data_IF_619705579480
#
_entry.id   IF_619705579480
#
_cell.length_a   1.000
_cell.length_b   1.000
_cell.length_c   1.000
_cell.angle_alpha   90.00
_cell.angle_beta   90.00
_cell.angle_gamma   90.00
#
_symmetry.space_group_name_H-M   'P 1'
#
loop_
_entity.id
_entity.type
_entity.pdbx_description
1 polymer ?
#
# COMPACT_ATOMS: atom_id res chain seq x y z
N UNK A 1 59.35 -36.05 10.18
CA UNK A 1 59.53 -37.45 10.70
C UNK A 1 59.06 -38.01 10.45
N UNK A 2 59.23 -39.76 10.08
CA UNK A 2 59.30 -40.53 9.18
C UNK A 2 58.44 -41.77 9.79
N UNK A 3 57.57 -42.51 9.17
CA UNK A 3 57.54 -43.97 9.47
C UNK A 3 56.50 -44.15 9.05
N UNK A 4 56.25 -45.48 7.67
CA UNK A 4 55.84 -46.57 7.62
C UNK A 4 55.00 -47.57 8.14
N UNK A 5 54.58 -48.53 7.18
CA UNK A 5 54.83 -49.38 6.05
C UNK A 5 53.40 -50.06 5.20
N UNK A 6 53.91 -50.54 4.33
CA UNK A 6 53.03 -51.73 3.65
C UNK A 6 51.16 -51.78 3.43
N UNK A 7 50.52 -51.70 2.22
CA UNK A 7 51.39 -52.21 0.91
C UNK A 7 51.41 -53.61 0.91
N UNK A 8 50.77 -54.72 0.07
CA UNK A 8 50.22 -54.53 -1.46
C UNK A 8 48.78 -54.98 -1.88
N UNK A 9 48.14 -54.76 -3.11
CA UNK A 9 48.90 -54.84 -4.14
C UNK A 9 47.23 -54.52 -5.47
N UNK A 10 47.74 -53.99 -6.64
CA UNK A 10 47.25 -53.81 -7.74
C UNK A 10 47.37 -54.84 -9.02
N UNK A 11 46.45 -55.20 -9.90
CA UNK A 11 47.21 -55.32 -11.39
C UNK A 11 45.43 -55.33 -12.63
N UNK A 12 45.98 -54.39 -13.68
CA UNK A 12 45.17 -54.96 -14.83
C UNK A 12 44.63 -55.79 -15.58
N UNK A 13 43.55 -55.38 -16.27
CA UNK A 13 42.85 -55.99 -17.64
C UNK A 13 43.90 -57.26 -18.56
N UNK A 14 42.72 -57.95 -19.27
CA UNK A 14 43.04 -58.67 -20.05
C UNK A 14 41.95 -58.79 -21.49
N UNK A 15 42.11 -59.08 -22.11
CA UNK A 15 41.07 -59.40 -23.96
C UNK A 15 40.68 -60.70 -23.83
N UNK A 16 39.81 -61.31 -24.35
CA UNK A 16 39.91 -62.78 -25.19
C UNK A 16 38.80 -63.42 -25.58
N UNK A 17 38.90 -63.89 -26.66
CA UNK A 17 37.83 -64.55 -27.15
C UNK A 17 36.71 -65.89 -26.95
N UNK A 18 35.73 -66.02 -27.24
CA UNK A 18 34.42 -67.10 -27.01
C UNK A 18 35.00 -68.35 -27.95
N UNK A 19 34.58 -69.25 -28.08
CA UNK A 19 33.61 -70.17 -27.56
C UNK A 19 33.20 -71.63 -26.90
N UNK A 20 32.21 -71.90 -26.17
CA UNK A 20 31.51 -73.17 -26.98
C UNK A 20 30.35 -73.67 -25.33
N UNK A 21 29.46 -74.36 -26.24
CA UNK A 21 28.25 -75.46 -26.12
C UNK A 21 27.44 -75.09 -24.56
N UNK A 22 26.14 -74.85 -24.59
CA UNK A 22 25.15 -75.78 -24.54
C UNK A 22 24.89 -75.74 -22.75
N UNK A 23 23.94 -75.57 -21.70
CA UNK A 23 22.51 -76.10 -21.45
C UNK A 23 21.28 -75.49 -20.97
N UNK A 24 20.42 -76.44 -21.32
CA UNK A 24 18.94 -76.49 -20.81
C UNK A 24 18.46 -75.07 -19.70
N UNK A 25 17.63 -74.82 -19.81
CA UNK A 25 16.33 -74.88 -20.50
C UNK A 25 14.87 -73.66 -19.81
N UNK A 26 13.74 -74.10 -20.29
CA UNK A 26 12.86 -73.46 -19.41
C UNK A 26 12.29 -72.42 -19.89
N UNK A 27 11.14 -71.76 -20.28
CA UNK A 27 10.28 -70.40 -20.56
C UNK A 27 9.53 -70.11 -19.28
N UNK A 28 9.46 -69.30 -18.25
CA UNK A 28 8.11 -69.25 -17.38
C UNK A 28 7.17 -68.34 -18.16
N UNK A 29 6.05 -68.49 -17.89
CA UNK A 29 5.63 -67.32 -18.32
C UNK A 29 5.18 -65.79 -18.01
N UNK A 30 5.27 -64.76 -18.77
CA UNK A 30 5.15 -63.24 -18.81
C UNK A 30 3.47 -62.73 -18.61
N UNK A 31 3.77 -63.09 -16.53
CA UNK A 31 1.84 -62.51 -16.08
C UNK A 31 1.75 -61.15 -16.43
N UNK A 32 1.21 -60.52 -17.13
CA UNK A 32 0.93 -59.26 -17.30
C UNK A 32 -0.08 -58.89 -16.62
N UNK A 33 0.45 -57.63 -15.32
CA UNK A 33 -0.48 -57.30 -14.57
C UNK A 33 -1.33 -55.97 -15.40
N UNK A 34 -2.95 -56.11 -15.60
CA UNK A 34 -3.18 -54.70 -16.31
C UNK A 34 -3.12 -53.66 -14.90
N UNK A 35 -2.16 -52.55 -16.10
CA UNK A 35 -2.01 -51.36 -14.93
C UNK A 35 -3.33 -50.65 -15.86
N UNK A 36 -4.24 -50.72 -14.53
CA UNK A 36 -5.83 -50.03 -14.32
C UNK A 36 -5.23 -48.36 -13.96
N UNK A 37 -4.65 -48.03 -15.50
CA UNK A 37 -4.55 -46.36 -15.25
C UNK A 37 -6.09 -45.77 -14.95
N UNK A 38 -6.39 -45.51 -13.73
CA UNK A 38 -7.64 -44.56 -13.87
C UNK A 38 -7.06 -43.02 -13.83
N UNK A 39 -8.16 -43.11 -15.16
CA UNK A 39 -7.97 -41.62 -15.43
C UNK A 39 -9.45 -41.08 -14.72
N UNK A 40 -8.45 -40.17 -14.04
CA UNK A 40 -9.48 -39.16 -13.36
C UNK A 40 -10.00 -37.96 -14.22
N UNK A 41 -10.69 -38.28 -14.95
CA UNK A 41 -11.80 -36.68 -15.35
C UNK A 41 -12.07 -35.94 -14.53
N UNK A 42 -10.95 -35.19 -14.44
CA UNK A 42 -11.22 -33.65 -13.51
C UNK A 42 -12.21 -33.08 -14.45
N UNK A 43 -13.97 -33.65 -13.80
CA UNK A 43 -14.75 -32.78 -14.12
C UNK A 43 -14.68 -31.42 -13.80
N UNK A 44 -14.49 -30.59 -14.36
CA UNK A 44 -14.40 -29.11 -14.38
C UNK A 44 -15.81 -28.45 -13.38
N UNK A 45 -15.32 -27.88 -11.80
CA UNK A 45 -15.97 -27.05 -10.94
C UNK A 45 -16.60 -26.19 -11.93
N UNK A 46 -18.12 -26.30 -12.40
CA UNK A 46 -18.38 -24.73 -12.94
C UNK A 46 -18.35 -24.38 -11.33
N UNK A 47 -18.14 -22.70 -12.05
CA UNK A 47 -18.18 -21.80 -11.14
C UNK A 47 -19.31 -21.13 -10.26
N UNK A 48 -20.25 -21.56 -9.25
CA UNK A 48 -21.57 -21.23 -8.76
C UNK A 48 -21.70 -19.99 -8.62
N UNK A 49 -22.60 -19.30 -8.51
CA UNK A 49 -23.29 -18.18 -7.88
C UNK A 49 -24.23 -18.52 -6.84
N UNK A 50 -23.89 -18.38 -5.63
CA UNK A 50 -24.41 -18.13 -4.56
C UNK A 50 -24.91 -17.35 -3.27
N UNK A 51 -26.43 -17.23 -3.84
CA UNK A 51 -26.74 -16.46 -2.78
C UNK A 51 -26.58 -16.58 -1.24
N UNK A 52 -26.28 -15.30 -0.35
CA UNK A 52 -25.75 -15.73 0.63
C UNK A 52 -26.94 -14.44 1.74
N UNK A 53 -27.84 -15.09 2.39
CA UNK A 53 -29.01 -14.64 2.98
C UNK A 53 -28.49 -13.62 3.79
N UNK A 54 -27.73 -14.02 4.93
CA UNK A 54 -27.17 -13.55 5.79
C UNK A 54 -25.93 -14.11 6.81
N UNK A 55 -25.01 -13.75 8.02
CA UNK A 55 -23.84 -14.17 8.59
C UNK A 55 -23.86 -15.60 8.54
N UNK A 56 -25.05 -16.41 8.94
CA UNK A 56 -24.83 -17.67 9.07
C UNK A 56 -24.84 -18.70 7.57
N UNK A 57 -25.25 -18.44 6.47
CA UNK A 57 -25.01 -18.67 5.57
C UNK A 57 -23.89 -18.39 4.87
N UNK A 58 -23.20 -16.84 5.13
CA UNK A 58 -21.91 -16.88 4.99
C UNK A 58 -20.89 -17.79 5.13
N UNK A 59 -20.81 -18.00 6.59
CA UNK A 59 -19.93 -19.16 7.19
C UNK A 59 -19.82 -20.53 6.73
N UNK A 60 -21.39 -20.95 6.41
CA UNK A 60 -21.35 -22.55 5.60
C UNK A 60 -20.93 -22.33 4.29
N UNK A 61 -21.47 -21.06 3.42
CA UNK A 61 -20.76 -21.01 2.35
C UNK A 61 -19.10 -21.50 2.19
N UNK A 62 -18.38 -20.48 2.99
CA UNK A 62 -17.08 -20.27 3.03
C UNK A 62 -16.42 -21.29 3.47
N UNK A 63 -17.45 -22.92 3.97
CA UNK A 63 -16.39 -24.17 4.14
C UNK A 63 -16.14 -24.87 2.42
N UNK A 64 -16.98 -25.17 2.18
CA UNK A 64 -16.93 -25.43 0.54
C UNK A 64 -16.64 -24.63 -0.87
N UNK A 65 -16.84 -23.31 -0.82
CA UNK A 65 -16.44 -22.17 -1.85
C UNK A 65 -15.02 -22.84 -2.36
N UNK A 66 -15.02 -22.42 -3.95
CA UNK A 66 -13.91 -23.05 -4.63
C UNK A 66 -13.41 -22.45 -5.62
N UNK A 67 -12.58 -21.96 -6.21
CA UNK A 67 -12.11 -21.16 -6.98
C UNK A 67 -13.05 -21.01 -8.57
N UNK A 68 -13.80 -19.92 -8.47
CA UNK A 68 -14.58 -18.81 -9.15
C UNK A 68 -15.90 -19.03 -9.07
N UNK A 69 -16.34 -19.63 -7.61
CA UNK A 69 -17.16 -19.52 -6.88
C UNK A 69 -17.76 -18.00 -6.50
N UNK A 70 -19.00 -17.28 -6.57
CA UNK A 70 -19.16 -16.13 -6.66
C UNK A 70 -19.98 -16.10 -4.86
N UNK A 71 -20.09 -15.34 -4.11
CA UNK A 71 -20.57 -15.47 -3.06
C UNK A 71 -21.66 -13.94 -3.13
N UNK A 72 -22.61 -13.98 -3.52
CA UNK A 72 -23.78 -12.81 -3.58
C UNK A 72 -24.60 -12.80 -2.71
N UNK A 73 -23.77 -11.64 -1.69
CA UNK A 73 -24.47 -11.14 -0.56
C UNK A 73 -25.77 -10.65 -0.94
N UNK A 74 -27.31 -10.82 -0.40
CA UNK A 74 -28.62 -10.14 -0.68
C UNK A 74 -28.80 -8.61 0.11
N UNK A 75 -29.03 -7.83 -0.69
CA UNK A 75 -29.83 -6.76 -0.64
C UNK A 75 -30.17 -6.81 0.96
N UNK A 76 -29.97 -5.67 1.54
CA UNK A 76 -30.52 -5.56 3.26
C UNK A 76 -29.32 -4.95 3.87
N UNK A 77 -29.82 -4.47 5.24
CA UNK A 77 -28.95 -4.57 6.34
C UNK A 77 -28.19 -5.20 6.97
N UNK A 78 -27.52 -5.05 7.09
CA UNK A 78 -26.01 -6.69 7.56
C UNK A 78 -25.51 -5.99 9.04
N UNK A 79 -26.58 -5.67 10.13
CA UNK A 79 -26.13 -5.80 11.57
C UNK A 79 -24.88 -6.48 12.22
N UNK A 80 -24.21 -6.06 12.53
CA UNK A 80 -22.94 -6.87 13.67
C UNK A 80 -22.23 -8.41 12.92
N UNK A 81 -22.46 -8.06 11.47
CA UNK A 81 -21.77 -9.62 10.80
C UNK A 81 -20.68 -9.47 10.66
N UNK A 82 -20.22 -10.54 11.40
CA UNK A 82 -18.42 -11.26 11.18
C UNK A 82 -18.17 -11.94 10.13
N UNK A 83 -17.80 -11.48 9.30
CA UNK A 83 -17.53 -12.13 7.81
C UNK A 83 -16.39 -12.12 7.25
N UNK A 84 -16.03 -13.91 7.77
CA UNK A 84 -14.49 -14.44 7.76
C UNK A 84 -14.63 -15.47 6.37
N UNK A 85 -13.73 -15.26 5.65
CA UNK A 85 -13.58 -16.35 4.80
C UNK A 85 -11.89 -16.60 4.35
N UNK A 86 -11.68 -17.76 3.97
CA UNK A 86 -10.55 -18.05 3.61
C UNK A 86 -10.64 -19.23 2.20
N UNK A 87 -9.98 -18.67 1.34
CA UNK A 87 -10.54 -19.58 -0.11
C UNK A 87 -8.99 -19.31 -1.07
N UNK A 88 -8.76 -20.71 -1.80
CA UNK A 88 -7.51 -20.61 -3.09
C UNK A 88 -8.73 -20.28 -4.13
N UNK A 89 -8.68 -18.90 -4.63
CA UNK A 89 -8.86 -18.72 -5.80
C UNK A 89 -7.53 -18.83 -6.78
N UNK A 90 -7.72 -18.86 -8.73
CA UNK A 90 -6.43 -18.73 -9.73
C UNK A 90 -7.14 -16.68 -10.35
N UNK A 91 -5.96 -16.69 -10.88
CA UNK A 91 -6.31 -15.35 -11.64
C UNK A 91 -7.22 -15.66 -12.62
N UNK A 92 -7.20 -16.65 -13.48
CA UNK A 92 -8.30 -16.97 -14.34
C UNK A 92 -9.90 -17.38 -13.51
N UNK A 93 -9.78 -17.31 -12.36
CA UNK A 93 -11.22 -18.24 -11.52
C UNK A 93 -11.03 -17.74 -9.85
N UNK A 94 -10.99 -15.96 -9.86
CA UNK A 94 -10.97 -15.82 -8.57
C UNK A 94 -12.23 -16.12 -7.92
N UNK A 95 -12.12 -16.46 -5.93
CA UNK A 95 -13.11 -16.45 -5.38
C UNK A 95 -14.00 -14.81 -5.38
N UNK A 96 -14.96 -14.77 -5.92
CA UNK A 96 -16.02 -13.60 -5.62
C UNK A 96 -16.45 -13.34 -4.05
N UNK A 97 -16.71 -12.38 -3.54
CA UNK A 97 -17.67 -12.06 -2.55
C UNK A 97 -18.26 -10.79 -3.16
N UNK A 98 -19.29 -10.58 -3.69
CA UNK A 98 -20.13 -9.56 -3.86
C UNK A 98 -21.53 -9.29 -3.55
N UNK A 99 -21.86 -7.78 -3.47
CA UNK A 99 -23.13 -7.19 -3.18
C UNK A 99 -24.24 -7.32 -4.42
N UNK A 100 -25.69 -8.17 -4.33
CA UNK A 100 -26.20 -8.49 -4.91
C UNK A 100 -26.53 -7.03 -5.89
N UNK A 101 -27.31 -5.68 -4.99
CA UNK A 101 -27.03 -4.70 -6.10
C UNK A 101 -26.46 -3.78 -5.27
N UNK A 102 -25.10 -3.53 -5.75
CA UNK A 102 -24.13 -2.28 -5.41
C UNK A 102 -24.50 -1.16 -4.77
N UNK A 103 -24.50 -0.77 -3.46
CA UNK A 103 -24.82 0.28 -2.63
C UNK A 103 -26.05 -0.40 -1.90
N UNK A 104 -26.91 -1.96 -1.83
CA UNK A 104 -27.80 -2.23 -1.23
C UNK A 104 -27.47 -3.21 0.23
N UNK A 105 -26.31 -3.39 0.18
CA UNK A 105 -25.62 -4.18 1.26
C UNK A 105 -25.00 -3.64 1.59
N UNK A 106 -25.78 -3.49 3.01
CA UNK A 106 -25.24 -2.46 3.71
C UNK A 106 -24.71 -2.88 5.66
N UNK A 107 -23.87 -2.77 5.34
CA UNK A 107 -23.17 -3.34 7.11
C UNK A 107 -22.98 -2.33 8.01
N UNK A 108 -23.48 -2.57 9.32
CA UNK A 108 -23.90 -1.56 9.78
C UNK A 108 -23.20 -2.11 11.71
N UNK A 109 -23.09 -1.43 12.77
CA UNK A 109 -22.59 -1.70 14.15
C UNK A 109 -21.16 -1.98 14.06
N UNK A 110 -20.77 -3.30 14.70
CA UNK A 110 -19.51 -3.79 14.75
C UNK A 110 -19.29 -4.87 13.82
N UNK A 111 -20.32 -5.05 12.25
CA UNK A 111 -19.63 -5.65 11.39
C UNK A 111 -18.32 -5.75 10.96
N UNK A 112 -18.06 -6.52 9.98
CA UNK A 112 -16.61 -6.44 9.97
C UNK A 112 -16.02 -7.72 8.62
N UNK A 113 -15.47 -7.59 7.67
CA UNK A 113 -14.97 -8.51 6.30
C UNK A 113 -13.37 -8.87 7.00
N UNK A 114 -12.97 -10.06 6.63
CA UNK A 114 -11.61 -10.88 6.81
C UNK A 114 -11.30 -11.70 6.11
N UNK A 115 -10.61 -11.54 5.14
CA UNK A 115 -10.12 -12.28 3.62
C UNK A 115 -8.90 -12.95 3.62
N UNK A 116 -8.33 -14.32 3.43
CA UNK A 116 -7.08 -14.90 3.51
C UNK A 116 -6.88 -15.74 2.39
N UNK A 117 -6.05 -16.07 2.00
CA UNK A 117 -5.50 -17.12 1.01
C UNK A 117 -5.36 -16.53 -0.18
N UNK A 118 -5.63 -16.78 -1.92
CA UNK A 118 -5.49 -16.09 -2.98
C UNK A 118 -6.20 -15.60 -4.04
N UNK A 119 -6.32 -14.57 -4.52
CA UNK A 119 -7.05 -14.47 -5.41
C UNK A 119 -8.70 -14.20 -5.12
N UNK A 120 -9.03 -13.29 -4.07
CA UNK A 120 -10.13 -13.26 -3.99
C UNK A 120 -10.88 -11.62 -4.22
N UNK A 121 -11.92 -11.59 -5.05
CA UNK A 121 -12.58 -10.49 -5.14
C UNK A 121 -13.29 -9.91 -3.72
N UNK A 122 -13.92 -8.42 -3.88
CA UNK A 122 -14.30 -8.24 -2.94
C UNK A 122 -15.11 -7.36 -3.51
N UNK A 123 -16.53 -6.98 -3.85
CA UNK A 123 -17.06 -5.67 -4.99
C UNK A 123 -18.32 -5.85 -4.31
N UNK A 124 -18.72 -4.22 -4.29
CA UNK A 124 -19.89 -3.58 -4.13
C UNK A 124 -20.45 -3.46 -2.66
N UNK A 125 -19.45 -3.91 -1.54
CA UNK A 125 -20.00 -3.82 -0.29
C UNK A 125 -19.67 -1.94 0.28
N UNK A 126 -21.17 -2.18 1.48
CA UNK A 126 -20.89 -0.76 2.28
C UNK A 126 -20.93 -1.14 3.33
N UNK A 127 -19.98 -0.47 4.42
CA UNK A 127 -19.91 -0.43 5.76
C UNK A 127 -20.44 1.13 6.12
N UNK A 128 -21.15 1.27 6.85
CA UNK A 128 -21.60 1.98 7.51
C UNK A 128 -21.68 2.64 8.63
N UNK A 129 -21.21 3.74 9.20
CA UNK A 129 -20.86 4.18 10.64
C UNK A 129 -20.47 2.67 11.58
N UNK A 130 -19.35 2.33 11.17
CA UNK A 130 -18.45 0.89 11.60
C UNK A 130 -18.42 1.06 13.30
N UNK A 131 -18.68 0.21 14.02
CA UNK A 131 -18.10 0.58 15.26
C UNK A 131 -16.78 -0.70 16.06
N UNK A 132 -17.02 -1.16 14.87
CA UNK A 132 -15.29 -2.52 15.27
C UNK A 132 -13.49 -1.43 14.83
N UNK A 133 -13.17 -1.99 15.68
CA UNK A 133 -11.56 -1.35 15.64
C UNK A 133 -11.04 -1.78 13.82
N UNK A 134 -11.44 -2.77 13.55
CA UNK A 134 -10.81 -3.27 11.84
C UNK A 134 -12.54 -3.62 11.25
N UNK A 135 -12.35 -2.94 9.93
CA UNK A 135 -13.58 -3.18 9.47
C UNK A 135 -13.47 -3.97 8.42
N UNK A 136 -12.81 -3.45 7.25
CA UNK A 136 -12.23 -4.97 6.00
C UNK A 136 -10.35 -5.07 6.49
N UNK A 137 -10.25 -6.43 6.92
CA UNK A 137 -8.82 -6.93 6.79
C UNK A 137 -8.30 -7.94 5.16
N UNK A 138 -7.70 -7.88 4.87
CA UNK A 138 -7.09 -8.69 3.96
C UNK A 138 -5.55 -9.82 4.70
N UNK A 139 -6.31 -10.16 5.74
CA UNK A 139 -6.22 -11.30 6.44
C UNK A 139 -7.14 -12.19 7.17
N UNK A 140 -7.23 -13.66 7.21
CA UNK A 140 -8.56 -13.95 8.51
C UNK A 140 -8.17 -14.21 9.49
N UNK A 141 -6.84 -14.53 10.11
CA UNK A 141 -6.33 -14.15 11.35
C UNK A 141 -4.69 -13.92 11.11
N UNK A 142 -4.06 -13.98 12.40
CA UNK A 142 -2.18 -13.87 12.07
C UNK A 142 -1.31 -14.51 11.12
N UNK A 143 -2.18 -15.88 10.95
CA UNK A 143 -1.41 -16.93 10.12
C UNK A 143 -2.04 -16.73 8.11
N UNK A 144 -3.56 -16.60 8.00
CA UNK A 144 -3.90 -16.69 6.73
C UNK A 144 -4.16 -15.16 6.33
N UNK A 145 -2.53 -14.70 5.77
CA UNK A 145 -3.05 -13.52 5.18
C UNK A 145 -3.43 -13.81 3.81
N UNK A 146 -3.90 -12.49 3.44
CA UNK A 146 -4.68 -12.68 1.66
C UNK A 146 -3.03 -12.22 0.88
N UNK A 147 -3.33 -12.81 0.00
CA UNK A 147 -2.51 -12.14 -1.47
C UNK A 147 -3.30 -11.90 -2.85
N UNK A 148 -2.73 -11.47 -3.66
CA UNK A 148 -3.14 -11.33 -5.31
C UNK A 148 -5.12 -11.04 -5.09
N UNK A 149 -5.45 -10.59 -4.48
CA UNK A 149 -6.61 -9.95 -4.01
C UNK A 149 -6.76 -8.55 -3.95
N UNK A 150 -8.21 -8.10 -4.28
CA UNK A 150 -8.92 -6.72 -4.40
C UNK A 150 -9.87 -6.56 -3.91
N UNK A 151 -9.83 -5.56 -3.68
CA UNK A 151 -11.15 -4.85 -2.86
C UNK A 151 -11.22 -4.00 -3.77
N UNK A 152 -12.73 -3.72 -4.26
CA UNK A 152 -12.74 -2.84 -5.89
C UNK A 152 -14.54 -2.38 -5.21
N UNK A 153 -15.16 -1.27 -5.19
CA UNK A 153 -16.31 -0.68 -5.80
C UNK A 153 -16.99 -1.06 -3.85
N UNK A 154 -15.98 -0.54 -3.25
CA UNK A 154 -16.74 -0.94 -1.58
C UNK A 154 -16.74 0.56 -0.88
N UNK A 155 -17.43 0.80 0.28
CA UNK A 155 -17.34 2.36 0.82
C UNK A 155 -16.87 2.02 2.24
N UNK A 156 -16.37 2.65 2.71
CA UNK A 156 -16.22 3.18 4.36
C UNK A 156 -16.47 4.14 4.68
N UNK A 157 -17.61 4.41 5.59
CA UNK A 157 -17.79 6.24 5.67
C UNK A 157 -18.92 6.30 6.92
N UNK A 158 -18.49 6.91 7.48
CA UNK A 158 -18.55 8.00 8.60
C UNK A 158 -19.88 9.11 8.74
N UNK A 159 -21.09 9.29 9.33
CA UNK A 159 -21.69 10.68 9.67
C UNK A 159 -20.31 11.26 10.39
N UNK A 160 -20.57 12.57 9.97
CA UNK A 160 -19.59 13.55 10.59
C UNK A 160 -19.54 14.37 11.35
N UNK A 161 -20.92 13.89 12.63
CA UNK A 161 -21.24 13.80 13.58
C UNK A 161 -20.93 12.92 14.66
N UNK A 162 -20.52 12.13 14.25
CA UNK A 162 -20.10 10.31 14.85
C UNK A 162 -18.30 10.96 16.36
N UNK A 163 -19.07 10.81 17.36
CA UNK A 163 -17.71 10.96 18.31
C UNK A 163 -17.07 10.00 19.00
N UNK A 164 -15.99 9.22 18.44
CA UNK A 164 -15.71 8.22 19.39
C UNK A 164 -14.09 8.13 19.92
N UNK A 165 -13.79 7.74 20.61
CA UNK A 165 -12.27 7.94 21.59
C UNK A 165 -11.69 6.56 21.23
N UNK A 166 -12.82 5.70 20.86
CA UNK A 166 -11.86 4.53 20.23
C UNK A 166 -10.69 4.30 18.93
N UNK A 167 -9.83 4.02 18.96
CA UNK A 167 -8.77 3.66 17.72
C UNK A 167 -9.49 2.31 16.79
N UNK A 168 -9.82 2.53 16.08
CA UNK A 168 -10.12 1.66 14.51
C UNK A 168 -9.37 1.81 13.38
N UNK A 169 -9.60 1.59 12.32
CA UNK A 169 -8.56 1.36 11.12
C UNK A 169 -10.40 0.50 9.89
N UNK A 170 -10.03 1.19 8.90
CA UNK A 170 -11.29 1.14 8.25
C UNK A 170 -10.45 -0.23 6.79
N UNK A 171 -9.51 0.14 6.41
CA UNK A 171 -8.74 -0.81 6.26
C UNK A 171 -7.33 -1.16 6.33
N UNK A 172 -7.20 -2.78 6.68
CA UNK A 172 -5.36 -2.98 7.13
C UNK A 172 -5.33 -3.75 5.72
N UNK A 173 -4.17 -3.76 4.55
CA UNK A 173 -3.83 -4.66 4.18
C UNK A 173 -2.57 -5.07 4.40
N UNK A 174 -2.43 -6.56 4.22
CA UNK A 174 -1.53 -7.67 4.55
C UNK A 174 -1.15 -8.21 3.73
N UNK A 175 0.32 -9.25 3.37
CA UNK A 175 0.46 -10.18 2.63
C UNK A 175 0.86 -9.69 1.19
N UNK A 176 0.72 -9.93 0.45
CA UNK A 176 1.23 -9.53 -1.23
C UNK A 176 0.46 -9.47 -2.24
N UNK A 177 0.90 -8.30 -3.08
CA UNK A 177 0.17 -8.08 -4.51
C UNK A 177 -1.27 -7.82 -4.37
N UNK A 178 -1.89 -7.19 -3.19
CA UNK A 178 -3.36 -7.07 -3.43
C UNK A 178 -3.60 -5.91 -3.71
N UNK A 179 -4.90 -5.60 -4.19
CA UNK A 179 -5.62 -3.73 -4.59
C UNK A 179 -6.45 -4.01 -4.26
N UNK A 180 -6.52 -2.36 -3.82
CA UNK A 180 -7.73 -1.32 -3.14
C UNK A 180 -8.24 -0.21 -3.73
N UNK A 181 -9.14 -0.45 -4.95
CA UNK A 181 -9.72 0.85 -6.16
C UNK A 181 -10.94 0.81 -6.03
N UNK A 182 -11.06 1.96 -6.80
CA UNK A 182 -12.47 2.54 -6.72
C UNK A 182 -13.76 2.79 -5.57
N UNK A 183 -13.07 2.88 -4.19
CA UNK A 183 -13.55 2.84 -3.43
C UNK A 183 -13.75 4.07 -2.41
N UNK A 184 -15.01 4.40 -1.70
CA UNK A 184 -15.31 5.58 -1.09
C UNK A 184 -14.79 5.46 0.86
N UNK A 185 -14.22 6.57 0.76
CA UNK A 185 -13.38 6.20 2.29
C UNK A 185 -13.36 7.20 3.05
N UNK A 186 -14.37 7.73 3.97
CA UNK A 186 -14.36 8.87 4.07
C UNK A 186 -15.47 9.34 5.67
N UNK A 187 -15.11 10.32 6.39
CA UNK A 187 -16.13 10.66 7.82
C UNK A 187 -15.11 9.90 8.80
N UNK A 188 -13.98 9.20 8.57
CA UNK A 188 -13.32 8.66 9.93
C UNK A 188 -12.91 10.00 11.12
N UNK A 189 -13.85 9.76 11.97
CA UNK A 189 -13.08 10.52 13.37
C UNK A 189 -12.27 9.46 14.42
N UNK A 190 -12.70 8.39 14.37
CA UNK A 190 -12.08 7.78 15.48
C UNK A 190 -10.60 7.86 15.45
N UNK A 191 -10.30 7.22 16.06
CA UNK A 191 -8.12 7.45 16.27
C UNK A 191 -7.76 6.44 15.56
N UNK A 192 -6.36 6.13 14.83
CA UNK A 192 -6.20 5.17 14.26
C UNK A 192 -5.98 5.54 12.95
N UNK A 193 -4.95 5.22 11.67
CA UNK A 193 -4.98 5.56 10.62
C UNK A 193 -6.59 4.93 9.88
N UNK A 194 -6.42 5.55 8.57
CA UNK A 194 -7.71 5.04 7.76
C UNK A 194 -7.31 3.99 7.43
N UNK A 195 -6.14 3.79 6.49
CA UNK A 195 -6.56 2.40 5.55
C UNK A 195 -4.41 2.53 6.18
N UNK A 196 -4.28 0.96 6.37
CA UNK A 196 -2.94 0.65 6.55
C UNK A 196 -2.29 -0.65 6.23
N UNK A 197 -1.12 -0.63 5.53
CA UNK A 197 -0.69 -1.59 4.65
C UNK A 197 0.65 -1.92 5.64
N UNK A 198 0.38 -3.36 6.46
CA UNK A 198 1.02 -4.37 7.58
C UNK A 198 2.33 -4.62 6.81
N UNK A 199 3.38 -4.86 7.37
CA UNK A 199 4.53 -5.64 7.03
C UNK A 199 4.71 -6.57 8.52
N UNK A 200 6.00 -7.38 8.26
CA UNK A 200 6.68 -8.21 8.97
C UNK A 200 7.81 -8.83 8.97
N UNK A 201 8.61 -8.29 9.38
CA UNK A 201 10.09 -8.83 9.34
C UNK A 201 10.47 -9.89 9.54
N UNK A 202 9.55 -10.97 9.52
CA UNK A 202 9.55 -12.62 9.36
C UNK A 202 9.16 -12.94 7.76
N UNK A 203 9.29 -11.78 6.79
CA UNK A 203 8.62 -12.43 5.59
C UNK A 203 9.22 -11.21 4.56
N UNK A 204 9.97 -11.69 3.48
CA UNK A 204 10.29 -10.63 2.05
C UNK A 204 9.14 -10.42 0.95
N UNK A 205 8.18 -11.75 0.81
CA UNK A 205 7.35 -11.45 0.05
C UNK A 205 6.04 -10.73 0.51
N UNK A 206 6.41 -9.43 0.92
CA UNK A 206 5.32 -9.08 1.52
C UNK A 206 5.14 -7.54 0.67
N UNK A 207 4.24 -6.61 0.86
CA UNK A 207 3.91 -5.80 -0.15
C UNK A 207 3.72 -5.77 -1.54
N UNK A 208 4.02 -4.65 -2.91
CA UNK A 208 3.64 -5.05 -4.02
C UNK A 208 2.21 -4.26 -4.35
N UNK A 209 1.67 -3.96 -3.41
CA UNK A 209 0.04 -3.43 -2.97
C UNK A 209 0.24 -2.23 -4.39
N UNK A 210 -1.28 -2.42 -4.67
CA UNK A 210 -1.63 -1.29 -5.44
C UNK A 210 -3.16 -0.50 -4.77
N UNK A 211 -2.78 1.02 -4.58
CA UNK A 211 -3.82 1.71 -4.04
C UNK A 211 -4.78 2.69 -5.10
N UNK A 212 -5.42 2.35 -5.68
CA UNK A 212 -5.75 3.00 -7.12
C UNK A 212 -7.06 3.65 -7.37
N UNK A 213 -7.36 4.74 -7.69
CA UNK A 213 -8.79 5.53 -8.10
C UNK A 213 -9.76 5.48 -7.28
N UNK A 214 -9.01 5.50 -5.63
CA UNK A 214 -10.20 5.96 -4.69
C UNK A 214 -10.45 7.19 -4.16
N UNK A 215 -11.54 7.64 -3.59
CA UNK A 215 -11.84 8.82 -3.31
C UNK A 215 -11.58 8.21 -1.73
N UNK A 216 -10.19 9.12 -0.68
CA UNK A 216 -10.02 9.38 0.41
C UNK A 216 -11.31 10.89 0.72
N UNK A 217 -11.99 10.48 1.49
CA UNK A 217 -12.94 11.65 1.73
C UNK A 217 -12.71 12.44 2.77
N UNK A 218 -13.52 13.96 3.22
CA UNK A 218 -13.14 14.32 4.35
C UNK A 218 -13.06 13.87 5.55
N UNK A 219 -12.10 13.64 6.20
CA UNK A 219 -11.44 13.50 7.80
C UNK A 219 -11.58 14.47 8.70
N UNK A 220 -11.90 15.11 9.64
CA UNK A 220 -12.10 16.05 10.32
C UNK A 220 -10.31 15.86 11.15
N UNK A 221 -10.09 17.12 11.91
CA UNK A 221 -8.87 16.90 12.52
C UNK A 221 -8.98 16.35 13.90
N UNK A 222 -8.26 15.55 14.08
CA UNK A 222 -8.29 14.47 15.18
C UNK A 222 -7.61 15.24 16.39
N UNK A 223 -6.77 16.36 16.34
CA UNK A 223 -5.93 17.51 17.58
C UNK A 223 -5.12 16.22 18.26
N UNK A 224 -4.58 14.73 17.68
CA UNK A 224 -3.59 13.97 17.97
C UNK A 224 -2.80 13.36 17.33
N UNK A 225 -1.86 12.48 16.96
CA UNK A 225 -1.50 11.96 16.54
C UNK A 225 -2.20 10.12 16.21
N UNK A 226 -2.12 9.79 15.27
CA UNK A 226 -3.05 8.72 14.66
C UNK A 226 -4.08 8.91 13.67
N UNK A 227 -3.99 10.10 13.20
CA UNK A 227 -4.78 10.52 12.15
C UNK A 227 -4.99 10.41 11.01
N UNK A 228 -3.48 9.73 10.36
CA UNK A 228 -3.28 9.56 9.38
C UNK A 228 -4.41 8.85 7.85
N UNK A 229 -4.29 9.42 7.34
CA UNK A 229 -5.08 8.79 5.75
C UNK A 229 -5.01 7.24 5.31
N UNK A 230 -3.78 7.42 5.40
CA UNK A 230 -2.80 5.72 4.95
C UNK A 230 -1.39 6.01 5.40
N UNK A 231 -1.01 5.00 6.06
CA UNK A 231 0.19 4.25 6.45
C UNK A 231 0.44 3.12 6.25
N UNK A 232 1.94 3.41 5.24
CA UNK A 232 2.67 2.21 4.78
C UNK A 232 4.35 1.86 5.70
N UNK A 233 3.44 0.55 6.21
CA UNK A 233 3.95 0.02 7.33
C UNK A 233 3.92 0.57 8.41
N UNK A 234 5.42 0.36 9.37
CA UNK A 234 6.11 1.53 10.65
C UNK A 234 7.33 1.18 11.30
N UNK A 235 7.60 2.18 12.31
CA UNK A 235 8.91 2.02 12.73
C UNK A 235 10.06 1.35 12.79
N UNK A 236 9.45 -0.42 12.90
CA UNK A 236 10.13 -1.79 13.25
C UNK A 236 10.48 -2.04 11.89
N UNK A 237 9.58 -1.83 10.86
CA UNK A 237 9.51 -1.89 9.39
C UNK A 237 10.21 -1.37 8.72
N UNK A 238 10.16 -0.43 8.46
CA UNK A 238 10.36 0.25 7.85
C UNK A 238 11.58 0.65 7.14
N UNK A 239 12.42 -0.17 7.00
CA UNK A 239 13.94 -0.46 6.57
C UNK A 239 13.35 -1.92 5.68
N UNK A 240 12.20 -2.53 5.03
CA UNK A 240 11.52 -3.01 4.36
C UNK A 240 11.54 -2.50 3.14
N UNK A 241 11.82 -3.14 2.31
CA UNK A 241 11.36 -2.91 0.68
C UNK A 241 10.01 -3.57 0.64
N UNK A 242 8.76 -2.27 0.47
CA UNK A 242 7.25 -2.66 -0.02
C UNK A 242 7.01 -2.94 -1.32
N UNK A 243 7.45 -1.99 -2.03
CA UNK A 243 7.28 -1.46 -3.54
C UNK A 243 5.36 -1.40 -3.61
N UNK A 244 4.93 -0.66 -2.68
CA UNK A 244 3.72 -0.59 -3.13
C UNK A 244 3.66 1.27 -4.14
N UNK A 245 2.69 0.72 -4.59
CA UNK A 245 1.95 1.59 -5.60
C UNK A 245 0.21 2.18 -5.11
N UNK A 246 0.68 4.28 -4.74
CA UNK A 246 -0.32 4.69 -4.53
C UNK A 246 -0.49 5.63 -5.64
N UNK A 247 -1.52 5.48 -6.38
CA UNK A 247 -1.97 6.21 -8.01
C UNK A 247 -3.26 6.72 -7.66
N UNK A 248 -3.58 7.51 -8.95
CA UNK A 248 -4.56 8.04 -9.53
C UNK A 248 -5.74 8.63 -8.21
N UNK A 249 -5.58 8.22 -7.37
CA UNK A 249 -6.46 8.88 -5.86
C UNK A 249 -6.75 10.39 -5.97
N UNK A 250 -7.73 10.54 -5.58
CA UNK A 250 -8.02 11.66 -4.21
C UNK A 250 -8.37 11.80 -3.09
N UNK A 251 -7.47 12.81 -2.63
CA UNK A 251 -7.47 12.91 -1.27
C UNK A 251 -8.56 14.19 -1.18
N UNK A 252 -9.56 14.16 -0.44
CA UNK A 252 -10.29 15.43 -0.13
C UNK A 252 -10.90 15.82 1.32
N UNK A 253 -9.58 17.44 1.90
CA UNK A 253 -10.05 17.13 3.16
C UNK A 253 -9.72 16.06 4.50
N UNK A 254 -8.36 15.40 4.03
CA UNK A 254 -7.78 14.87 4.75
C UNK A 254 -7.12 15.15 5.92
N UNK A 255 -7.88 16.07 6.63
CA UNK A 255 -7.45 16.97 8.09
C UNK A 255 -7.10 16.23 9.06
N UNK A 256 -7.27 14.79 9.10
CA UNK A 256 -6.71 14.46 10.31
C UNK A 256 -5.87 14.53 11.81
N UNK A 257 -4.33 14.62 10.72
CA UNK A 257 -3.52 15.15 11.60
C UNK A 257 -2.32 15.73 10.30
N UNK A 258 -1.16 16.34 10.39
CA UNK A 258 -0.24 16.73 10.25
C UNK A 258 0.56 15.77 8.90
N UNK A 259 0.39 14.22 8.83
CA UNK A 259 0.35 13.19 7.75
C UNK A 259 -0.96 12.83 7.31
N UNK A 260 -0.95 13.25 6.39
CA UNK A 260 -2.28 12.87 5.31
C UNK A 260 -1.62 11.32 4.74
N UNK A 261 -0.29 11.38 4.07
CA UNK A 261 0.16 9.99 4.15
C UNK A 261 1.25 9.93 4.73
N UNK A 262 1.82 8.71 5.32
CA UNK A 262 2.23 8.51 6.36
C UNK A 262 3.75 7.28 5.78
N UNK A 263 4.36 7.28 4.98
CA UNK A 263 5.47 6.37 4.25
C UNK A 263 6.14 5.67 5.27
N UNK A 264 6.18 4.74 5.97
CA UNK A 264 7.23 4.05 6.97
C UNK A 264 7.63 2.72 6.52
N UNK A 265 7.91 2.49 5.07
CA UNK A 265 8.66 1.46 4.42
C UNK A 265 9.47 1.87 2.72
N UNK A 266 10.66 1.31 2.65
CA UNK A 266 11.00 1.43 1.26
C UNK A 266 10.44 1.28 -0.04
N UNK A 267 10.59 2.15 -0.98
CA UNK A 267 10.87 2.07 -2.30
C UNK A 267 9.21 1.96 -3.08
N UNK A 268 8.43 2.49 -2.18
CA UNK A 268 6.66 3.08 -2.75
C UNK A 268 7.10 3.77 -3.57
N UNK A 269 5.99 3.91 -4.67
CA UNK A 269 5.71 4.66 -5.30
C UNK A 269 4.32 5.75 -5.40
N UNK A 270 3.92 6.88 -5.03
CA UNK A 270 3.21 7.60 -5.04
C UNK A 270 3.09 8.71 -6.39
N UNK A 271 1.65 8.42 -7.45
CA UNK A 271 1.81 9.32 -8.75
C UNK A 271 0.70 9.43 -8.98
N UNK A 272 0.56 10.40 -9.72
CA UNK A 272 -0.93 10.87 -10.23
C UNK A 272 -2.27 11.15 -9.06
N UNK A 273 -1.87 11.03 -7.87
CA UNK A 273 -2.61 11.46 -7.14
C UNK A 273 -3.16 13.28 -6.63
N UNK A 274 -4.45 13.54 -6.29
CA UNK A 274 -4.55 14.93 -5.98
C UNK A 274 -4.86 14.78 -4.93
N UNK A 275 -4.75 15.96 -3.84
CA UNK A 275 -4.53 16.24 -2.48
C UNK A 275 -5.45 17.80 -2.47
N UNK A 276 -6.55 17.78 -2.60
CA UNK A 276 -7.29 18.98 -2.30
C UNK A 276 -7.65 18.91 -1.10
N UNK A 277 -7.64 20.56 -0.51
CA UNK A 277 -7.86 20.91 0.86
C UNK A 277 -7.48 20.52 1.99
N UNK A 278 -6.55 19.88 1.55
CA UNK A 278 -5.72 18.71 2.88
C UNK A 278 -4.56 19.44 3.97
N UNK A 279 -4.69 19.66 4.99
CA UNK A 279 -4.58 19.99 6.41
C UNK A 279 -3.06 19.31 6.72
N UNK A 280 -2.45 18.75 5.95
CA UNK A 280 -1.34 17.66 5.93
C UNK A 280 -0.01 17.51 4.63
N UNK A 281 0.61 16.44 4.77
CA UNK A 281 1.60 16.33 4.09
C UNK A 281 1.03 14.80 3.25
N UNK A 282 1.79 14.80 2.24
CA UNK A 282 2.70 13.42 2.24
C UNK A 282 3.93 13.11 2.54
N UNK A 283 4.06 13.10 3.98
CA UNK A 283 5.56 12.42 4.88
C UNK A 283 5.95 10.99 4.26
N UNK A 284 7.48 11.40 3.49
CA UNK A 284 7.97 10.06 3.47
C UNK A 284 9.34 10.02 5.11
N UNK A 285 8.29 9.17 5.93
CA UNK A 285 8.40 9.37 7.68
C UNK A 285 9.65 8.80 7.78
N UNK A 286 9.43 7.12 7.56
CA UNK A 286 10.81 6.65 7.36
C UNK A 286 10.89 5.59 6.29
N UNK A 287 11.83 4.67 6.21
CA UNK A 287 12.69 4.20 5.02
C UNK A 287 13.14 4.97 3.59
N UNK A 288 13.05 4.44 3.02
CA UNK A 288 14.01 5.09 1.88
C UNK A 288 13.53 4.94 0.37
N UNK A 289 14.62 5.29 -0.58
CA UNK A 289 14.15 5.02 -2.09
C UNK A 289 12.86 5.23 -2.42
N UNK A 290 11.86 5.81 -1.98
CA UNK A 290 10.44 6.13 -2.44
C UNK A 290 10.58 7.15 -3.62
N UNK A 291 9.26 7.53 -4.68
CA UNK A 291 9.57 8.14 -5.61
C UNK A 291 7.73 8.54 -5.26
N UNK A 292 7.88 10.37 -5.40
CA UNK A 292 6.78 11.20 -5.74
C UNK A 292 6.67 11.74 -6.66
N UNK A 293 5.93 11.28 -7.92
CA UNK A 293 6.04 11.71 -9.39
C UNK A 293 4.73 12.24 -9.81
N UNK A 294 4.55 13.44 -10.77
CA UNK A 294 3.16 14.24 -11.22
C UNK A 294 2.05 13.91 -10.17
N UNK A 295 2.14 14.13 -8.81
CA UNK A 295 1.01 14.60 -7.57
C UNK A 295 0.45 15.89 -8.34
N UNK A 296 -0.67 16.33 -7.60
CA UNK A 296 -1.29 17.75 -7.67
C UNK A 296 -1.97 17.91 -6.16
N UNK A 297 -1.35 19.40 -5.92
CA UNK A 297 -1.56 19.53 -4.33
C UNK A 297 -2.08 20.93 -4.37
N UNK A 298 -3.48 20.86 -3.92
CA UNK A 298 -3.99 22.15 -3.96
C UNK A 298 -4.49 22.70 -2.82
N UNK A 299 -4.28 23.86 -2.14
CA UNK A 299 -4.91 24.34 -1.17
C UNK A 299 -6.39 24.90 -1.21
N UNK A 300 -6.91 24.42 -1.90
CA UNK A 300 -8.39 25.12 -1.95
C UNK A 300 -8.90 25.97 -0.64
N UNK A 301 -8.20 27.20 -0.18
CA UNK A 301 -8.29 27.76 0.60
C UNK A 301 -8.46 27.20 2.31
N UNK A 302 -7.70 25.92 2.47
CA UNK A 302 -7.80 24.99 3.99
C UNK A 302 -6.38 25.75 4.50
N UNK A 303 -6.79 25.99 5.70
CA UNK A 303 -5.56 26.04 6.59
C UNK A 303 -4.15 25.04 6.77
N UNK A 304 -3.40 25.72 6.85
CA UNK A 304 -2.13 24.50 7.43
C UNK A 304 -1.69 23.29 5.54
N UNK A 305 -2.69 23.82 4.68
CA UNK A 305 -2.21 22.68 3.69
C UNK A 305 -1.20 22.62 3.00
N UNK A 306 -0.94 21.23 3.29
CA UNK A 306 1.03 20.96 2.81
C UNK A 306 0.94 20.30 1.64
N UNK A 307 2.40 20.08 1.23
CA UNK A 307 2.97 19.46 -0.12
C UNK A 307 3.71 17.69 0.37
N UNK A 308 4.78 17.90 0.31
CA UNK A 308 5.87 16.64 0.55
C UNK A 308 6.68 17.02 1.56
N UNK A 309 6.94 15.93 2.59
CA UNK A 309 8.34 16.29 3.60
C UNK A 309 8.97 14.94 3.75
N UNK A 310 10.32 15.60 3.33
CA UNK A 310 11.14 14.55 3.09
C UNK A 310 11.75 14.30 4.80
N UNK A 311 12.14 12.65 4.69
CA UNK A 311 13.25 12.28 5.72
C UNK A 311 13.66 10.75 4.93
N UNK A 312 15.09 10.50 5.32
CA UNK A 312 15.73 9.23 4.85
C UNK A 312 16.11 9.62 3.63
N UNK A 313 16.89 8.35 2.96
CA UNK A 313 17.73 8.44 2.02
C UNK A 313 17.28 8.30 0.48
N UNK A 314 17.75 8.58 -0.86
CA UNK A 314 17.50 8.11 -2.21
C UNK A 314 15.86 8.48 -2.44
N UNK A 315 15.28 9.02 -1.94
CA UNK A 315 13.75 9.72 -2.53
C UNK A 315 13.99 10.89 -3.61
N UNK A 316 12.81 10.34 -4.55
CA UNK A 316 12.90 11.00 -5.51
C UNK A 316 11.32 11.77 -5.95
N UNK A 317 11.54 13.32 -5.84
CA UNK A 317 10.33 13.67 -5.93
C UNK A 317 10.00 14.75 -7.11
N UNK A 318 9.69 14.78 -8.22
CA UNK A 318 9.44 15.21 -9.70
C UNK A 318 8.13 15.27 -10.04
N UNK A 319 8.46 16.68 -11.19
CA UNK A 319 7.23 16.91 -11.84
C UNK A 319 5.62 17.38 -11.11
N UNK A 320 5.77 17.32 -9.78
CA UNK A 320 4.66 17.51 -8.80
C UNK A 320 4.09 19.05 -8.92
N UNK A 321 2.87 18.99 -9.07
CA UNK A 321 2.49 20.90 -8.93
C UNK A 321 1.92 20.52 -7.38
N UNK A 322 2.58 21.72 -6.28
CA UNK A 322 1.93 22.68 -5.47
C UNK A 322 1.49 23.85 -5.52
N UNK A 323 -0.11 24.19 -5.31
CA UNK A 323 -0.86 25.13 -5.54
C UNK A 323 -1.89 25.79 -4.21
N UNK A 324 -1.33 27.01 -4.45
CA UNK A 324 -2.10 27.93 -3.25
C UNK A 324 -2.02 27.52 -1.88
N UNK A 325 -0.84 26.60 -1.30
CA UNK A 325 -0.52 25.74 -0.24
C UNK A 325 -0.22 26.93 0.95
N UNK A 326 -0.67 26.34 2.34
CA UNK A 326 -0.71 27.38 3.05
C UNK A 326 -0.05 26.70 4.28
N UNK A 327 0.37 25.83 4.35
CA UNK A 327 0.92 25.28 5.33
C UNK A 327 2.32 25.53 5.52
N UNK A 328 2.98 25.43 6.92
CA UNK A 328 4.14 25.89 7.75
C UNK A 328 5.13 24.71 8.14
N UNK A 329 6.45 25.24 8.20
CA UNK A 329 6.88 24.43 8.86
C UNK A 329 7.42 23.05 8.42
N UNK A 330 6.90 21.78 9.09
CA UNK A 330 6.67 20.00 8.33
C UNK A 330 5.56 20.26 7.19
N UNK A 331 5.05 21.47 7.34
CA UNK A 331 3.85 21.39 6.24
C UNK A 331 3.82 22.43 5.32
N UNK A 332 5.18 22.75 4.71
CA UNK A 332 5.66 23.63 3.70
C UNK A 332 5.32 22.79 2.24
N UNK A 333 5.22 23.90 1.37
CA UNK A 333 5.11 22.49 0.28
C UNK A 333 6.09 21.90 -0.61
N UNK A 334 7.28 21.87 -0.06
CA UNK A 334 8.22 21.10 0.42
C UNK A 334 8.90 21.38 1.36
N UNK A 335 9.10 20.27 2.37
CA UNK A 335 10.08 20.43 3.87
C UNK A 335 11.24 19.14 3.08
N UNK A 336 12.10 19.49 3.57
CA UNK A 336 13.49 19.12 4.30
C UNK A 336 14.02 19.04 5.78
N UNK A 337 14.04 17.62 6.24
CA UNK A 337 14.00 17.84 7.57
C UNK A 337 15.74 17.22 7.66
N UNK A 338 15.79 18.01 9.42
CA UNK A 338 17.31 17.98 9.72
C UNK A 338 17.06 16.09 10.43
N UNK A 339 18.57 15.34 10.07
CA UNK A 339 18.60 13.74 11.13
C UNK A 339 19.15 14.67 12.22
N UNK A 340 18.90 13.11 12.95
CA UNK A 340 19.56 13.16 14.14
C UNK A 340 20.83 12.08 13.87
N UNK A 341 22.07 12.32 14.87
CA UNK A 341 22.72 11.68 14.51
C UNK A 341 22.67 10.33 15.42
N UNK A 342 22.79 9.26 14.83
CA UNK A 342 22.64 7.51 14.76
C UNK A 342 21.34 7.68 15.08
N UNK A 343 20.36 8.31 14.53
CA UNK A 343 18.75 7.82 15.00
C UNK A 343 18.24 6.44 15.14
N UNK A 344 17.66 6.37 16.05
CA UNK A 344 16.75 5.31 16.15
C UNK A 344 15.53 4.97 14.73
N UNK A 345 15.09 3.71 14.57
CA UNK A 345 14.26 3.28 13.66
C UNK A 345 12.89 4.50 13.86
N UNK A 346 12.55 5.04 14.95
CA UNK A 346 11.34 5.92 15.05
C UNK A 346 11.82 7.17 15.21
N UNK A 347 13.14 7.73 15.27
CA UNK A 347 13.50 9.11 15.02
C UNK A 347 13.30 9.42 13.72
N UNK A 348 14.25 10.63 13.26
CA UNK A 348 14.36 11.17 12.13
C UNK A 348 15.86 10.74 10.81
N UNK A 349 15.78 9.71 9.93
CA UNK A 349 17.16 9.69 9.57
C UNK A 349 17.51 11.35 8.51
N UNK A 350 18.68 11.62 8.76
CA UNK A 350 19.49 12.29 7.50
C UNK A 350 18.58 12.31 6.82
N UNK A 351 18.14 12.86 5.44
CA UNK A 351 18.13 13.23 4.24
C UNK A 351 19.47 13.29 3.49
N UNK A 352 19.47 12.18 2.33
CA UNK A 352 20.98 12.07 1.70
C UNK A 352 20.12 11.73 0.59
N UNK A 353 20.99 12.17 -0.60
CA UNK A 353 21.10 11.43 -2.31
C UNK A 353 19.65 11.76 -2.58
N UNK A 354 18.80 12.82 -1.95
CA UNK A 354 17.21 13.45 -2.67
C UNK A 354 17.13 13.99 -3.60
N UNK A 355 16.69 13.74 -4.69
CA UNK A 355 16.50 14.46 -5.83
C UNK A 355 14.63 15.26 -5.94
N UNK A 356 15.06 16.36 -6.03
CA UNK A 356 14.02 17.46 -6.02
C UNK A 356 13.83 18.32 -7.37
N UNK A 357 13.20 17.62 -8.44
CA UNK A 357 13.32 18.16 -9.36
C UNK A 357 12.38 18.22 -10.86
N UNK A 358 12.29 19.46 -11.67
CA UNK A 358 11.30 19.69 -12.29
C UNK A 358 9.95 19.87 -11.89
N UNK A 359 9.61 19.97 -10.18
CA UNK A 359 8.21 20.39 -9.43
C UNK A 359 7.93 22.38 -9.54
N UNK A 360 6.67 22.34 -9.56
CA UNK A 360 6.16 23.43 -9.94
C UNK A 360 5.30 24.15 -9.02
N UNK A 361 5.67 25.29 -8.21
CA UNK A 361 5.19 25.72 -7.23
C UNK A 361 4.80 26.66 -7.33
N UNK A 362 3.37 27.59 -7.11
CA UNK A 362 2.49 28.48 -7.33
C UNK A 362 1.73 28.92 -6.38
N UNK A 363 2.18 29.86 -5.73
CA UNK A 363 1.59 30.85 -4.64
C UNK A 363 1.34 30.20 -3.32
N UNK A 364 2.92 29.16 -3.21
CA UNK A 364 2.66 28.82 -1.90
C UNK A 364 3.20 29.63 -0.53
N UNK A 365 2.82 29.83 0.56
CA UNK A 365 3.14 30.40 1.51
C UNK A 365 4.35 29.89 1.93
N UNK A 366 4.59 28.94 1.90
CA UNK A 366 6.61 28.51 2.19
C UNK A 366 6.52 27.50 1.26
N UNK A 367 7.49 28.21 0.22
CA UNK A 367 7.64 26.55 -0.75
C UNK A 367 8.62 26.08 -0.46
N UNK A 368 10.11 26.06 -0.62
CA UNK A 368 11.02 24.90 -0.50
C UNK A 368 11.69 25.44 1.46
N UNK A 369 11.59 24.39 2.01
CA UNK A 369 12.22 24.79 3.28
C UNK A 369 12.71 23.40 3.39
N UNK A 370 14.15 24.22 4.01
CA UNK A 370 15.29 23.13 4.26
C UNK A 370 15.90 23.57 5.31
N UNK A 371 16.20 22.28 5.96
CA UNK A 371 16.43 22.18 7.53
C UNK A 371 15.34 22.11 8.49
N UNK A 372 14.36 21.42 8.63
CA UNK A 372 13.07 22.03 9.37
C UNK A 372 13.89 20.94 10.44
N UNK A 373 13.92 21.30 12.18
CA UNK A 373 14.03 20.67 13.04
C UNK A 373 12.51 20.12 13.78
N UNK A 374 12.90 19.01 13.29
CA UNK A 374 11.79 18.06 14.77
C UNK A 374 11.99 17.76 15.43
N UNK A 375 12.93 17.25 16.05
CA UNK A 375 13.54 17.08 17.26
C UNK A 375 14.64 18.15 18.04
N UNK A 376 15.09 18.11 18.78
CA UNK A 376 16.34 19.13 19.37
C UNK A 376 17.53 18.42 19.32
N UNK A 377 17.64 17.27 18.97
CA UNK A 377 18.50 16.80 18.68
C UNK A 377 19.17 16.61 16.92
N UNK A 378 17.81 16.67 16.49
CA UNK A 378 18.27 17.24 14.79
C UNK A 378 18.79 18.22 14.60
N UNK A 379 19.72 17.88 13.83
CA UNK A 379 21.29 18.73 13.85
C UNK A 379 22.02 18.65 12.57
N UNK A 380 22.06 17.36 11.37
CA UNK A 380 22.36 17.21 10.51
C UNK A 380 21.73 17.61 9.20
N UNK A 381 22.32 18.43 8.37
CA UNK A 381 21.72 18.73 7.15
C UNK A 381 21.67 18.30 6.24
N UNK A 382 20.68 18.32 5.06
CA UNK A 382 20.89 17.53 3.79
C UNK A 382 22.03 17.35 3.18
N UNK A 383 22.63 15.75 2.64
CA UNK A 383 23.56 15.66 2.26
C UNK A 383 23.44 15.00 0.74
N UNK A 384 24.25 15.22 -0.16
CA UNK A 384 24.27 14.43 -1.16
C UNK A 384 23.13 14.90 -2.89
N UNK A 385 22.55 15.76 -1.94
CA UNK A 385 20.72 16.00 -2.45
C UNK A 385 20.91 16.69 -3.77
N UNK A 386 20.19 16.93 -4.89
CA UNK A 386 20.06 17.54 -5.74
C UNK A 386 18.09 18.51 -5.82
N UNK A 387 18.43 19.74 -5.60
CA UNK A 387 17.12 20.99 -6.24
C UNK A 387 17.49 21.50 -7.25
N UNK A 388 16.98 21.06 -8.39
CA UNK A 388 17.06 21.40 -10.00
C UNK A 388 15.54 21.46 -11.43
N UNK A 389 15.92 22.48 -11.82
CA UNK A 389 14.78 22.34 -12.91
C UNK A 389 13.10 22.78 -11.79
N UNK A 390 13.62 23.05 -11.11
CA UNK A 390 11.98 23.68 -10.29
C UNK A 390 11.28 25.11 -10.81
N UNK A 391 10.40 25.67 -10.90
CA UNK A 391 9.85 26.24 -11.12
C UNK A 391 9.00 27.20 -10.07
N UNK A 392 9.53 28.04 -9.42
CA UNK A 392 8.47 28.61 -8.58
C UNK A 392 8.24 30.08 -8.45
N UNK A 393 7.06 29.80 -8.21
CA UNK A 393 6.28 31.33 -8.76
C UNK A 393 5.32 32.03 -7.38
N UNK A 394 6.12 33.47 -7.11
CA UNK A 394 5.74 33.54 -5.69
C UNK A 394 5.76 35.42 -5.88
N UNK A 395 4.69 35.92 -5.59
CA UNK A 395 5.31 37.42 -5.51
C UNK A 395 5.81 38.06 -3.99
N UNK A 396 5.33 37.58 -3.10
CA UNK A 396 5.79 37.69 -1.38
C UNK A 396 6.36 36.66 -0.46
N UNK A 397 6.20 35.12 -0.85
CA UNK A 397 6.83 34.15 0.03
C UNK A 397 7.92 33.88 -0.72
N UNK A 398 9.22 33.50 0.15
CA UNK A 398 10.47 33.26 -0.36
C UNK A 398 10.29 31.74 -1.26
N UNK A 399 11.50 31.96 -2.35
CA UNK A 399 11.24 30.57 -2.78
C UNK A 399 12.14 29.17 -2.02
N UNK A 400 12.97 29.93 -1.18
CA UNK A 400 13.76 28.94 -0.57
C UNK A 400 13.85 29.62 0.51
N UNK A 401 13.60 28.65 1.81
CA UNK A 401 14.02 29.31 3.24
C UNK A 401 14.78 28.30 4.05
N UNK A 402 16.02 28.52 3.79
CA UNK A 402 17.20 27.39 4.36
C UNK A 402 17.45 27.95 6.03
N UNK A 403 17.08 27.05 6.58
CA UNK A 403 17.49 27.09 8.42
C UNK A 403 19.09 26.00 8.57
N UNK A 404 19.79 25.84 7.79
CA UNK A 404 20.89 25.10 8.02
C UNK A 404 21.87 25.01 7.26
N UNK A 405 23.21 24.12 7.44
CA UNK A 405 24.29 24.26 6.00
C UNK A 405 23.64 23.61 5.12
N UNK A 406 24.08 23.90 3.78
CA UNK A 406 23.50 23.48 2.53
C UNK A 406 24.95 23.03 1.37
N UNK A 407 25.55 23.25 2.06
CA UNK A 407 26.99 22.42 1.14
C UNK A 407 26.99 20.97 1.09
N UNK A 408 25.93 20.41 1.40
CA UNK A 408 25.38 19.30 0.83
C UNK A 408 24.26 18.85 -0.41
N UNK A 409 23.90 20.21 -0.52
CA UNK A 409 22.79 20.52 -1.46
C UNK A 409 23.53 21.46 -2.76
N UNK A 410 23.34 20.67 -4.13
CA UNK A 410 23.30 21.24 -5.35
C UNK A 410 21.74 21.84 -5.82
N UNK A 411 22.12 23.08 -5.80
CA UNK A 411 21.01 23.64 -6.32
C UNK A 411 21.22 24.50 -7.96
N UNK A 412 20.85 24.45 -8.94
CA UNK A 412 20.65 24.82 -9.94
C UNK A 412 18.91 24.80 -11.21
N UNK A 413 19.43 25.61 -12.21
CA UNK A 413 18.28 25.35 -12.87
C UNK A 413 17.16 25.79 -12.44
N UNK A 414 16.85 26.19 -11.06
CA UNK A 414 15.46 26.54 -10.59
C UNK A 414 15.06 28.14 -10.86
N UNK A 415 13.95 28.00 -11.57
CA UNK A 415 13.05 29.69 -11.90
C UNK A 415 12.40 30.01 -11.00
N UNK A 416 12.58 31.52 -10.78
CA UNK A 416 11.54 32.13 -9.97
C UNK A 416 11.25 33.18 -10.40
N UNK A 417 9.81 33.37 -10.66
CA UNK A 417 8.86 34.10 -10.93
C UNK A 417 8.11 34.81 -10.52
N UNK A 418 7.71 36.27 -10.24
CA UNK A 418 6.54 37.14 -10.04
C UNK A 418 5.17 36.80 -10.21
N UNK A 419 5.91 37.25 -11.50
CA UNK A 419 4.24 37.16 -12.20
C UNK A 419 3.27 35.88 -12.28
N UNK A 420 2.05 35.84 -12.54
CA UNK A 420 1.00 34.99 -12.39
C UNK A 420 0.85 33.70 -13.64
N UNK A 421 1.19 32.45 -13.32
CA UNK A 421 1.40 31.29 -14.65
C UNK A 421 0.12 31.45 -15.28
N UNK A 422 0.03 31.67 -16.27
CA UNK A 422 -1.18 31.13 -17.19
C UNK A 422 -1.48 29.87 -17.57
N UNK A 423 -0.41 28.80 -16.98
CA UNK A 423 -0.58 27.40 -16.94
C UNK A 423 -1.80 27.08 -16.19
N UNK A 424 -3.01 26.81 -16.72
CA UNK A 424 -4.30 25.90 -16.11
C UNK A 424 -3.94 24.76 -15.29
N UNK A 425 -4.05 24.85 -14.11
CA UNK A 425 -3.98 23.26 -13.68
C UNK A 425 -4.57 21.85 -14.39
N UNK A 426 -3.91 21.12 -14.04
CA UNK A 426 -4.53 19.73 -14.64
C UNK A 426 -5.86 19.70 -14.05
N UNK A 427 -6.66 18.89 -15.40
CA UNK A 427 -7.92 18.95 -14.61
C UNK A 427 -7.83 17.79 -13.32
N UNK A 428 -8.55 17.71 -12.59
CA UNK A 428 -8.58 16.86 -11.26
C UNK A 428 -8.82 16.04 -12.19
N UNK A 429 -8.38 14.32 -11.22
CA UNK A 429 -8.94 13.10 -11.59
C UNK A 429 -10.68 13.23 -11.20
N UNK A 430 -11.19 12.84 -12.65
CA UNK A 430 -12.66 12.38 -12.62
C UNK A 430 -12.59 11.45 -12.10
N UNK A 431 -13.86 11.26 -11.13
CA UNK A 431 -13.99 10.03 -9.78
C UNK A 431 -14.89 9.19 -10.99
N UNK A 432 -14.10 8.05 -11.91
CA UNK A 432 -14.94 7.06 -13.01
C UNK A 432 -15.80 6.27 -12.15
N UNK A 433 -15.75 6.52 -10.48
CA UNK A 433 -16.56 5.36 -9.80
C UNK A 433 -18.19 5.56 -9.62
N UNK A 434 -18.70 5.08 -9.57
CA UNK A 434 -20.83 5.07 -8.92
C UNK A 434 -20.69 5.75 -7.79
N UNK A 435 -20.70 7.23 -7.60
CA UNK A 435 -20.77 8.31 -6.12
C UNK A 435 -21.97 7.25 -5.36
N UNK A 436 -21.69 6.71 -4.57
CA UNK A 436 -23.06 6.22 -3.39
C UNK A 436 -23.89 6.69 -3.01
N UNK A 437 -23.23 7.81 -2.80
CA UNK A 437 -24.33 9.10 -2.75
C UNK A 437 -25.74 9.47 -3.81
N UNK A 438 -26.77 8.28 -3.89
CA UNK A 438 -28.00 9.30 -3.99
C UNK A 438 -28.63 9.61 -2.97
#
# INVERSE_FOLDING_TARGET
MPMSLSVPVTVFQGEGNAPCRQACAVSGGAMHKPLLLALLLAIPALARDIPIADAAAFAEASKSVAAGDTLILNDGTWTDAQLKLHAEGTAEKPVTIKAQTPGKVIFTGSSRLSVGGSHIIVDGLWFQNPTTEQVIELRKDSKQLASDSRITNCAVTNDTQLTSTASAQFVSIYGARNRVDHCDIAGKTTQGTTMVVWLSNESTDQGKHQIDHNHFGPRQKLGKNGGETIRLGDSKTSMQTASCIVEHNLFEKCDGEAECISNKSCGNLYRHNTFKGVSGTLTLRHGNGCIVEHNTFIGDGAKGAGGVRIIGEDHVVTGNRFENLTGDDERSAMCFMLGIPDSVPNGYFQVKRAKVTGNTFINCKHNILIGMSGDKKATLPPLESEISGNHIQTSKAEAFEIKCAVDGVTMKDNETSKERSNIAPPPAAELTGTSWKQ
#
